data_IF_365894194186
#
_entry.id   IF_365894194186
#
_cell.length_a   1.000
_cell.length_b   1.000
_cell.length_c   1.000
_cell.angle_alpha   90.00
_cell.angle_beta   90.00
_cell.angle_gamma   90.00
#
_symmetry.space_group_name_H-M   'P 1'
#
loop_
_entity.id
_entity.type
_entity.pdbx_description
1 polymer ?
#
# COMPACT_ATOMS: atom_id res chain seq x y z
N UNK A 1 -4.43 -23.69 -17.32
CA UNK A 1 -5.16 -22.13 -17.60
C UNK A 1 -6.19 -22.07 -16.84
N UNK A 2 -6.81 -21.33 -16.42
CA UNK A 2 -7.79 -21.29 -15.20
C UNK A 2 -8.89 -20.76 -16.56
N UNK A 3 -10.24 -21.68 -16.57
CA UNK A 3 -11.81 -20.91 -17.11
C UNK A 3 -11.89 -19.67 -16.51
N UNK A 4 -11.94 -19.10 -15.23
CA UNK A 4 -11.97 -17.98 -15.46
C UNK A 4 -10.75 -16.55 -15.71
N UNK A 5 -9.65 -17.25 -15.59
CA UNK A 5 -8.43 -16.54 -16.34
C UNK A 5 -9.00 -16.76 -17.91
N UNK A 6 -9.14 -17.07 -18.45
CA UNK A 6 -9.90 -17.30 -19.92
C UNK A 6 -11.43 -16.63 -20.32
N UNK A 7 -11.53 -16.41 -19.32
CA UNK A 7 -12.99 -15.67 -19.31
C UNK A 7 -13.18 -14.37 -19.35
N UNK A 8 -12.07 -13.60 -17.88
CA UNK A 8 -11.41 -12.36 -17.97
C UNK A 8 -10.88 -11.81 -19.19
N UNK A 9 -9.84 -12.53 -19.98
CA UNK A 9 -9.29 -12.27 -20.75
C UNK A 9 -10.04 -11.86 -22.34
N UNK A 10 -10.84 -12.90 -22.24
CA UNK A 10 -12.05 -12.12 -22.95
C UNK A 10 -12.87 -11.37 -23.39
N UNK A 11 -13.60 -11.20 -22.02
CA UNK A 11 -14.07 -9.69 -21.66
C UNK A 11 -13.18 -8.75 -21.72
N UNK A 12 -12.06 -8.72 -21.19
CA UNK A 12 -11.15 -7.51 -21.25
C UNK A 12 -10.51 -7.36 -22.72
N UNK A 13 -10.56 -8.25 -23.93
CA UNK A 13 -10.13 -8.11 -25.34
C UNK A 13 -11.52 -7.49 -25.94
N UNK A 14 -13.12 -7.70 -25.22
CA UNK A 14 -14.06 -7.41 -25.97
C UNK A 14 -14.20 -6.29 -25.62
N UNK A 15 -13.94 -5.53 -24.10
CA UNK A 15 -14.03 -4.07 -23.74
C UNK A 15 -13.13 -3.00 -24.57
N UNK A 16 -11.89 -3.61 -24.62
CA UNK A 16 -10.84 -3.48 -25.30
C UNK A 16 -10.97 -2.69 -27.23
N UNK A 17 -11.36 -3.71 -27.63
CA UNK A 17 -12.67 -3.96 -28.82
C UNK A 17 -13.39 -2.60 -29.08
N UNK A 18 -14.19 -3.10 -27.97
CA UNK A 18 -15.36 -2.14 -28.05
C UNK A 18 -15.17 -0.62 -27.74
N UNK A 19 -14.12 -0.24 -27.23
CA UNK A 19 -14.05 0.93 -27.42
C UNK A 19 -13.18 1.29 -28.64
N UNK A 20 -12.90 0.99 -29.51
CA UNK A 20 -12.61 1.04 -30.93
C UNK A 20 -13.45 1.16 -32.30
N UNK A 21 -14.70 0.85 -31.70
CA UNK A 21 -15.29 0.11 -32.80
C UNK A 21 -15.80 1.76 -34.02
N UNK A 22 -16.29 2.66 -33.08
CA UNK A 22 -16.31 3.82 -33.71
C UNK A 22 -14.83 4.41 -34.96
N UNK A 23 -14.11 4.65 -34.51
CA UNK A 23 -13.04 4.08 -35.47
C UNK A 23 -12.69 3.51 -36.43
N UNK A 24 -12.85 1.96 -36.48
CA UNK A 24 -13.11 1.25 -37.22
C UNK A 24 -13.82 1.25 -38.40
N UNK A 25 -15.03 1.57 -37.66
CA UNK A 25 -16.37 1.78 -38.69
C UNK A 25 -16.11 3.35 -39.40
N UNK A 26 -15.63 4.15 -38.94
CA UNK A 26 -15.41 5.58 -39.70
C UNK A 26 -14.37 4.82 -41.04
N UNK A 27 -12.71 4.16 -40.58
CA UNK A 27 -12.35 4.19 -41.41
C UNK A 27 -12.34 3.11 -42.78
N UNK A 28 -13.57 1.66 -42.09
CA UNK A 28 -14.14 1.51 -42.92
C UNK A 28 -14.99 1.96 -44.22
N UNK A 29 -15.85 3.21 -43.37
CA UNK A 29 -16.84 3.34 -44.28
C UNK A 29 -16.00 4.57 -45.64
N UNK A 30 -15.07 5.22 -45.06
CA UNK A 30 -13.84 5.96 -45.65
C UNK A 30 -13.34 5.51 -46.79
N UNK A 31 -12.89 3.94 -46.52
CA UNK A 31 -12.68 3.14 -47.60
C UNK A 31 -13.38 2.51 -48.50
N UNK A 32 -14.70 2.42 -48.31
CA UNK A 32 -16.26 2.25 -49.02
C UNK A 32 -16.05 3.53 -50.14
N UNK A 33 -16.42 4.36 -49.21
CA UNK A 33 -16.50 5.92 -50.31
C UNK A 33 -15.73 6.31 -51.17
N UNK A 34 -13.87 6.23 -50.84
CA UNK A 34 -12.71 5.53 -51.68
C UNK A 34 -13.13 4.71 -53.14
N UNK A 35 -13.03 3.82 -52.96
CA UNK A 35 -13.68 2.56 -53.51
C UNK A 35 -14.63 3.35 -54.69
N UNK A 36 -15.72 3.61 -54.00
CA UNK A 36 -17.21 3.95 -54.82
C UNK A 36 -16.46 5.65 -55.65
N UNK A 37 -16.19 6.00 -55.26
CA UNK A 37 -15.22 7.62 -55.90
C UNK A 37 -14.73 6.68 -57.17
N UNK A 38 -13.70 6.09 -56.52
CA UNK A 38 -12.69 5.76 -57.96
C UNK A 38 -13.58 5.01 -59.14
N UNK A 39 -14.61 4.56 -58.72
CA UNK A 39 -16.04 3.74 -59.84
C UNK A 39 -15.98 4.69 -60.97
N UNK A 40 -16.57 6.09 -60.39
CA UNK A 40 -17.23 7.06 -60.93
C UNK A 40 -16.19 7.65 -61.33
N UNK A 41 -15.34 7.61 -61.41
CA UNK A 41 -14.26 8.65 -62.00
C UNK A 41 -14.01 8.49 -63.39
N UNK A 42 -14.56 7.52 -64.09
CA UNK A 42 -14.62 7.75 -65.84
C UNK A 42 -16.07 7.87 -66.20
N UNK A 43 -16.85 8.18 -65.74
CA UNK A 43 -18.36 8.95 -66.35
C UNK A 43 -18.21 10.94 -66.07
N UNK A 44 -18.10 11.41 -66.84
CA UNK A 44 -18.07 12.94 -66.83
C UNK A 44 -19.16 13.49 -66.38
N UNK A 45 -20.16 13.05 -66.53
CA UNK A 45 -21.35 14.00 -65.88
C UNK A 45 -21.02 13.55 -64.08
N UNK A 46 -20.61 12.35 -63.64
CA UNK A 46 -20.73 12.10 -62.49
C UNK A 46 -18.95 13.10 -61.77
N UNK A 47 -18.09 13.57 -62.11
CA UNK A 47 -17.16 14.05 -61.97
C UNK A 47 -17.03 14.92 -60.15
N UNK A 48 -18.07 15.69 -60.26
CA UNK A 48 -18.42 16.39 -58.95
C UNK A 48 -18.84 15.65 -58.35
N UNK A 49 -19.57 14.22 -57.90
CA UNK A 49 -19.60 13.66 -56.86
C UNK A 49 -18.73 12.49 -56.72
N UNK A 50 -17.79 12.45 -57.58
CA UNK A 50 -16.40 11.34 -57.40
C UNK A 50 -15.81 12.50 -56.78
N UNK A 51 -15.42 13.36 -56.97
CA UNK A 51 -14.50 14.47 -55.75
C UNK A 51 -14.97 14.89 -54.70
N UNK A 52 -16.73 14.56 -54.19
CA UNK A 52 -17.46 14.86 -52.70
C UNK A 52 -16.95 13.59 -52.21
N UNK A 53 -17.27 12.44 -53.17
CA UNK A 53 -16.48 11.28 -52.24
C UNK A 53 -15.11 10.96 -51.78
N UNK A 54 -14.39 11.50 -52.31
CA UNK A 54 -12.84 11.34 -52.08
C UNK A 54 -12.55 12.32 -51.27
N UNK A 55 -13.18 13.58 -50.64
CA UNK A 55 -12.90 14.12 -49.89
C UNK A 55 -13.39 13.33 -48.51
N UNK A 56 -15.19 13.35 -48.64
CA UNK A 56 -15.40 12.39 -47.24
C UNK A 56 -14.56 10.97 -46.53
N UNK A 57 -14.46 10.66 -47.98
CA UNK A 57 -12.65 9.35 -47.72
C UNK A 57 -11.94 9.78 -46.56
N UNK A 58 -11.79 11.08 -47.69
CA UNK A 58 -9.99 11.67 -46.57
C UNK A 58 -10.26 11.71 -45.61
N UNK A 59 -11.40 12.76 -45.20
CA UNK A 59 -12.12 13.13 -43.95
C UNK A 59 -12.04 11.87 -43.09
N UNK A 60 -13.01 10.83 -43.39
CA UNK A 60 -13.26 9.56 -42.38
C UNK A 60 -12.31 8.82 -42.14
N UNK A 61 -11.22 9.14 -43.08
CA UNK A 61 -9.81 8.07 -42.99
C UNK A 61 -9.09 9.09 -41.86
N UNK A 62 -8.54 10.37 -42.01
CA UNK A 62 -7.73 11.38 -41.56
C UNK A 62 -8.00 11.44 -40.22
N UNK A 63 -9.20 11.74 -39.46
CA UNK A 63 -9.82 12.34 -38.41
C UNK A 63 -9.80 10.96 -37.19
N UNK A 64 -10.35 9.54 -37.64
CA UNK A 64 -10.42 8.64 -36.82
C UNK A 64 -8.62 8.25 -36.37
N UNK A 65 -7.80 8.44 -37.41
CA UNK A 65 -6.31 7.60 -37.61
C UNK A 65 -5.56 9.18 -36.92
N UNK A 66 -5.74 10.22 -37.10
CA UNK A 66 -5.23 11.50 -36.06
C UNK A 66 -5.57 11.18 -34.84
N UNK A 67 -7.20 10.86 -34.28
CA UNK A 67 -7.45 10.91 -33.08
C UNK A 67 -7.09 9.42 -32.41
N UNK A 68 -6.74 8.39 -32.79
CA UNK A 68 -6.08 7.22 -32.64
C UNK A 68 -4.91 6.99 -32.33
N UNK A 69 -3.92 7.87 -33.24
CA UNK A 69 -2.29 7.95 -33.04
C UNK A 69 -2.25 9.30 -31.93
N UNK A 70 -2.78 10.38 -31.81
CA UNK A 70 -2.99 10.84 -30.12
C UNK A 70 -3.03 10.11 -29.21
N UNK A 71 -4.30 9.40 -29.00
CA UNK A 71 -4.56 8.59 -27.83
C UNK A 71 -3.21 7.46 -27.56
N UNK A 72 -2.81 6.84 -28.41
CA UNK A 72 -1.85 5.68 -28.39
C UNK A 72 -0.74 6.90 -27.70
N UNK A 73 -0.14 8.08 -28.22
CA UNK A 73 0.85 8.98 -28.49
C UNK A 73 0.62 9.72 -26.44
N UNK A 74 -0.12 10.01 -26.18
CA UNK A 74 -0.70 10.64 -25.23
C UNK A 74 -0.77 9.42 -24.08
N UNK A 75 -1.26 8.17 -24.05
CA UNK A 75 -1.23 7.07 -23.49
C UNK A 75 0.38 6.64 -23.05
N UNK A 76 1.12 6.79 -23.96
CA UNK A 76 2.31 6.22 -23.83
C UNK A 76 2.76 7.70 -23.00
N UNK A 77 3.17 8.99 -23.77
CA UNK A 77 3.53 9.76 -22.74
C UNK A 77 2.93 9.93 -21.36
N UNK A 78 1.85 9.79 -21.07
CA UNK A 78 1.37 10.09 -19.83
C UNK A 78 1.73 8.71 -18.74
N UNK A 79 1.63 7.66 -19.53
CA UNK A 79 2.20 5.98 -18.84
C UNK A 79 4.11 6.53 -18.34
N UNK A 80 4.74 7.20 -19.07
CA UNK A 80 6.21 7.49 -18.36
C UNK A 80 6.45 8.61 -18.04
N UNK A 81 5.46 9.30 -18.17
CA UNK A 81 5.31 10.42 -16.58
C UNK A 81 4.39 10.32 -15.45
N UNK A 82 3.95 9.69 -15.82
CA UNK A 82 3.31 9.10 -14.36
C UNK A 82 4.04 7.78 -13.88
N UNK A 83 5.16 6.85 -14.41
CA UNK A 83 5.67 5.90 -13.51
C UNK A 83 6.39 6.45 -12.41
N UNK A 84 7.12 7.74 -12.19
CA UNK A 84 7.57 8.15 -11.15
C UNK A 84 7.15 8.48 -10.31
N UNK A 85 5.78 9.07 -10.55
CA UNK A 85 4.57 9.72 -9.88
C UNK A 85 4.06 8.62 -8.71
N UNK A 86 3.67 7.47 -9.66
CA UNK A 86 2.90 6.58 -9.49
C UNK A 86 4.17 5.41 -8.20
N UNK A 87 4.85 5.25 -8.70
CA UNK A 87 6.30 4.59 -7.78
C UNK A 87 6.37 5.79 -6.62
N UNK A 88 6.65 6.63 -6.89
CA UNK A 88 6.60 8.01 -5.33
C UNK A 88 5.60 7.42 -4.40
N UNK A 89 4.13 7.78 -4.81
CA UNK A 89 2.85 7.40 -4.66
C UNK A 89 2.99 6.41 -3.86
N UNK A 90 2.99 4.76 -4.69
CA UNK A 90 3.56 3.86 -4.02
C UNK A 90 4.25 3.71 -3.08
N UNK A 91 5.70 4.11 -3.06
CA UNK A 91 6.50 4.37 -1.74
C UNK A 91 6.51 4.75 -0.40
N UNK A 92 5.41 5.75 -0.90
CA UNK A 92 4.74 6.81 0.27
C UNK A 92 3.90 5.78 1.28
N UNK A 93 3.17 5.11 0.20
CA UNK A 93 1.80 4.02 0.89
C UNK A 93 2.34 2.91 1.63
N UNK A 94 3.42 2.03 0.95
CA UNK A 94 4.21 1.37 1.10
C UNK A 94 4.87 1.45 2.66
N UNK A 95 5.43 2.38 2.57
CA UNK A 95 5.97 3.48 4.05
C UNK A 95 5.03 3.15 5.16
N UNK A 96 3.78 3.57 4.84
CA UNK A 96 2.88 3.29 5.89
C UNK A 96 2.55 2.27 6.10
N UNK A 97 2.24 1.27 4.90
CA UNK A 97 1.85 0.03 5.32
C UNK A 97 2.73 -0.62 6.18
N UNK A 98 3.79 -0.79 5.68
CA UNK A 98 5.25 -1.82 6.71
C UNK A 98 4.84 -0.73 7.98
N UNK A 99 5.11 0.54 8.03
CA UNK A 99 5.22 0.85 9.80
C UNK A 99 3.83 0.35 10.71
N UNK A 100 2.58 0.24 9.91
CA UNK A 100 1.49 -0.61 10.65
C UNK A 100 1.37 -1.96 10.95
N UNK A 101 2.19 -3.12 9.63
CA UNK A 101 2.37 -4.25 9.62
C UNK A 101 3.62 -4.69 11.13
N UNK A 102 4.48 -3.49 10.87
CA UNK A 102 5.65 -3.75 12.41
C UNK A 102 4.65 -3.16 13.58
N UNK A 103 3.62 -2.54 13.48
CA UNK A 103 3.07 -2.39 14.84
C UNK A 103 1.88 -3.18 15.05
N UNK A 104 1.45 -4.01 14.20
CA UNK A 104 0.57 -4.84 14.11
C UNK A 104 0.77 -6.62 14.99
N UNK A 105 1.89 -6.61 14.21
CA UNK A 105 2.86 -7.94 14.29
C UNK A 105 3.11 -8.84 16.11
N UNK A 106 3.28 -7.67 17.02
CA UNK A 106 3.79 -7.84 18.33
C UNK A 106 2.40 -8.03 18.79
N UNK A 107 1.36 -7.69 18.34
CA UNK A 107 0.02 -7.90 19.38
C UNK A 107 -0.17 -9.64 19.32
N UNK A 108 0.26 -10.22 17.82
CA UNK A 108 0.02 -11.52 17.80
C UNK A 108 1.17 -12.82 18.24
N UNK A 109 2.34 -11.79 18.05
CA UNK A 109 3.44 -12.75 17.57
C UNK A 109 4.89 -12.00 18.47
N UNK A 110 5.66 -13.43 19.49
CA UNK A 110 6.09 -12.98 20.74
C UNK A 110 8.09 -12.26 20.39
N UNK A 111 8.16 -12.24 18.96
CA UNK A 111 9.65 -11.79 18.74
C UNK A 111 9.38 -10.24 18.21
N UNK A 112 10.40 -9.16 18.20
CA UNK A 112 10.55 -8.07 17.92
C UNK A 112 10.35 -8.05 16.42
N UNK A 113 9.96 -6.75 16.21
CA UNK A 113 9.39 -6.38 14.87
C UNK A 113 10.36 -6.01 13.70
N UNK A 114 10.86 -7.27 13.53
CA UNK A 114 11.63 -7.36 11.95
C UNK A 114 10.86 -7.45 10.77
N UNK A 115 11.38 -7.58 9.93
CA UNK A 115 11.14 -7.26 8.19
C UNK A 115 10.74 -9.01 8.37
N UNK A 116 11.20 -10.07 8.51
CA UNK A 116 10.57 -11.46 8.68
C UNK A 116 9.43 -11.64 9.19
N UNK A 117 8.99 -10.85 9.98
CA UNK A 117 7.69 -11.06 11.08
C UNK A 117 6.47 -10.09 9.93
N UNK A 118 6.94 -9.04 9.56
CA UNK A 118 6.25 -8.74 8.19
C UNK A 118 5.36 -9.69 7.54
N UNK A 119 6.30 -10.20 6.78
CA UNK A 119 6.02 -11.64 5.68
C UNK A 119 5.45 -12.41 6.77
N UNK A 120 5.57 -12.97 7.93
CA UNK A 120 4.84 -13.96 8.30
C UNK A 120 3.21 -13.66 8.52
N UNK A 121 3.40 -12.38 9.37
CA UNK A 121 1.80 -11.69 9.24
C UNK A 121 1.09 -11.75 8.05
N UNK A 122 2.00 -11.59 6.99
CA UNK A 122 0.90 -11.50 5.39
C UNK A 122 0.61 -12.91 4.69
N UNK A 123 0.77 -13.71 5.63
CA UNK A 123 1.04 -15.11 5.85
C UNK A 123 0.12 -15.87 6.72
N UNK A 124 -0.21 -15.17 8.35
CA UNK A 124 -0.95 -15.57 9.01
C UNK A 124 -2.13 -16.22 8.76
N UNK A 125 -2.74 -17.43 9.31
CA UNK A 125 -3.78 -17.80 9.03
C UNK A 125 -4.73 -17.85 10.79
N UNK A 126 -6.23 -17.40 10.64
CA UNK A 126 -6.67 -16.93 11.82
C UNK A 126 -6.39 -18.32 12.91
N UNK A 127 -6.34 -19.66 12.78
CA UNK A 127 -5.58 -20.32 13.89
C UNK A 127 -4.67 -20.58 14.19
N UNK A 128 -3.74 -20.15 13.43
CA UNK A 128 -2.46 -19.96 13.82
C UNK A 128 -2.31 -18.61 14.65
N UNK A 129 -2.99 -17.30 14.33
CA UNK A 129 -2.95 -16.09 15.13
C UNK A 129 -3.60 -16.26 16.63
N UNK A 130 -4.69 -17.19 16.30
CA UNK A 130 -5.36 -17.44 17.61
C UNK A 130 -4.39 -18.14 18.70
N UNK A 131 -3.79 -19.17 18.17
CA UNK A 131 -2.75 -19.85 18.76
C UNK A 131 -1.85 -18.98 19.39
N UNK A 132 -0.90 -18.16 18.45
CA UNK A 132 -0.04 -17.60 18.70
C UNK A 132 -0.27 -16.59 20.28
N UNK A 133 -1.62 -16.43 19.82
CA UNK A 133 -2.20 -15.07 21.11
C UNK A 133 -2.46 -15.76 22.76
N UNK A 134 -3.14 -16.85 21.74
CA UNK A 134 -3.03 -18.01 23.41
C UNK A 134 -1.56 -18.25 24.44
N UNK A 135 -0.63 -18.83 23.43
CA UNK A 135 0.86 -19.14 23.95
C UNK A 135 1.38 -17.90 23.95
N UNK A 136 0.96 -16.68 23.72
CA UNK A 136 1.96 -15.56 23.90
C UNK A 136 1.47 -14.06 24.45
N UNK A 137 1.51 -14.08 25.62
CA UNK A 137 0.28 -12.28 26.05
C UNK A 137 1.40 -11.18 25.28
N UNK A 138 0.88 -10.39 24.80
CA UNK A 138 1.39 -9.04 24.50
C UNK A 138 2.06 -8.67 25.38
N UNK A 139 2.96 -7.89 25.34
CA UNK A 139 3.31 -6.84 26.09
C UNK A 139 2.37 -5.75 26.08
N UNK A 140 1.93 -4.96 27.29
CA UNK A 140 1.11 -3.67 27.58
C UNK A 140 1.91 -2.64 26.62
N UNK A 141 2.76 -2.32 26.36
CA UNK A 141 3.87 -1.78 25.63
C UNK A 141 3.12 -1.51 24.16
N UNK A 142 2.82 -2.69 23.56
CA UNK A 142 2.57 -3.06 22.06
C UNK A 142 0.72 -2.78 22.71
N UNK A 143 0.13 -2.96 23.42
CA UNK A 143 -1.94 -2.43 23.42
C UNK A 143 -1.57 -1.12 23.31
N UNK A 144 -0.74 -0.50 24.75
CA UNK A 144 -1.06 1.39 24.83
C UNK A 144 -0.41 1.90 23.24
N UNK A 145 -0.58 1.53 22.17
CA UNK A 145 -0.66 1.83 21.29
C UNK A 145 -1.10 2.75 20.56
N UNK A 146 -1.15 4.14 20.62
CA UNK A 146 -1.64 5.08 19.92
C UNK A 146 -2.36 5.04 18.07
N UNK A 147 -3.34 4.08 18.28
CA UNK A 147 -3.69 3.74 16.69
C UNK A 147 -4.66 4.79 16.30
N UNK A 148 -4.93 5.82 16.40
CA UNK A 148 -5.14 7.07 16.69
C UNK A 148 -4.01 7.86 15.90
N UNK A 149 -3.17 8.07 16.27
CA UNK A 149 -2.01 8.54 15.40
C UNK A 149 -1.02 7.90 14.36
N UNK A 150 -1.77 6.06 14.35
CA UNK A 150 -1.61 5.72 12.94
C UNK A 150 -2.86 5.73 11.85
N UNK A 151 -3.84 5.90 12.55
CA UNK A 151 -4.83 6.43 11.64
C UNK A 151 -4.91 7.64 10.54
N UNK A 152 -4.23 8.94 11.82
CA UNK A 152 -4.34 10.21 11.28
C UNK A 152 -2.98 10.20 9.99
N UNK A 153 -1.99 9.77 10.09
CA UNK A 153 -1.17 9.43 9.12
C UNK A 153 -1.69 9.14 8.05
N UNK A 154 -2.52 7.71 8.03
CA UNK A 154 -3.23 7.50 6.44
C UNK A 154 -4.29 8.75 6.09
N UNK A 155 -5.04 9.08 6.92
CA UNK A 155 -5.84 10.38 6.69
C UNK A 155 -4.78 11.18 5.75
N UNK A 156 -4.25 11.63 6.23
CA UNK A 156 -3.27 12.71 5.99
C UNK A 156 -2.25 12.33 4.86
N UNK A 157 -2.43 10.87 4.33
CA UNK A 157 -1.57 10.17 3.03
C UNK A 157 -2.34 10.52 2.15
N UNK A 158 -4.30 9.78 2.59
CA UNK A 158 -4.99 9.44 1.41
C UNK A 158 -5.57 11.39 1.63
N UNK A 159 -5.41 12.34 1.83
CA UNK A 159 -5.88 13.89 1.81
C UNK A 159 -4.86 14.54 0.96
N UNK A 160 -3.29 13.67 0.74
CA UNK A 160 -2.47 14.50 0.07
C UNK A 160 -3.42 14.59 -1.38
N UNK A 161 -3.39 15.90 -1.91
CA UNK A 161 -3.70 16.31 -3.39
C UNK A 161 -2.77 14.88 -4.28
N UNK A 162 -1.64 14.86 -4.49
CA UNK A 162 -0.59 14.18 -5.03
C UNK A 162 -1.11 12.68 -4.60
N UNK A 163 -1.49 12.06 -4.08
CA UNK A 163 -1.72 10.75 -3.83
C UNK A 163 -2.94 10.24 -4.04
N UNK A 164 -4.40 11.32 -3.36
CA UNK A 164 -5.22 11.12 -3.99
C UNK A 164 -5.85 11.24 -5.65
N UNK A 165 -5.33 12.02 -6.34
CA UNK A 165 -5.17 11.89 -8.20
C UNK A 165 -4.96 10.52 -8.74
N UNK A 166 -3.79 9.92 -7.82
CA UNK A 166 -2.69 9.22 -8.44
C UNK A 166 -3.84 7.56 -8.10
N UNK A 167 -4.67 7.32 -6.91
CA UNK A 167 -5.24 6.14 -6.31
C UNK A 167 -6.44 5.96 -7.28
N UNK A 168 -7.00 4.78 -7.73
CA UNK A 168 -8.46 4.33 -8.29
C UNK A 168 -9.48 4.25 -6.69
N UNK A 169 -10.54 4.42 -7.07
CA UNK A 169 -11.68 4.70 -6.59
C UNK A 169 -11.57 3.14 -5.05
N UNK A 170 -11.21 2.14 -5.78
CA UNK A 170 -11.20 0.72 -4.99
C UNK A 170 -9.98 1.31 -3.70
N UNK A 171 -8.99 1.40 -4.24
CA UNK A 171 -7.53 1.42 -3.72
C UNK A 171 -7.89 2.87 -2.13
N UNK A 172 -8.54 3.83 -2.99
CA UNK A 172 -8.82 4.61 -1.31
C UNK A 172 -9.69 3.81 -0.86
N UNK A 173 -10.89 3.10 -0.67
CA UNK A 173 -11.38 2.25 -0.49
C UNK A 173 -11.13 1.43 0.72
N UNK A 174 -10.07 0.85 0.22
CA UNK A 174 -9.36 0.16 0.89
C UNK A 174 -8.71 0.47 2.08
N UNK A 175 -8.23 1.51 1.97
CA UNK A 175 -7.82 3.18 3.22
C UNK A 175 -8.64 3.11 4.34
N UNK A 176 -9.89 3.21 3.68
CA UNK A 176 -11.16 3.61 4.62
C UNK A 176 -11.36 2.68 5.85
N UNK A 177 -11.13 1.11 4.83
CA UNK A 177 -11.49 0.43 5.42
C UNK A 177 -10.28 -0.04 6.62
N UNK A 178 -8.74 0.08 6.48
CA UNK A 178 -7.84 -0.16 7.36
C UNK A 178 -8.24 1.52 8.15
N UNK A 179 -8.72 1.93 7.90
CA UNK A 179 -9.01 3.44 8.93
C UNK A 179 -9.86 2.78 10.03
N UNK A 180 -11.03 2.36 9.77
CA UNK A 180 -12.24 1.50 10.06
C UNK A 180 -11.45 0.54 11.76
N UNK A 181 -10.55 -0.40 10.95
CA UNK A 181 -9.89 -1.68 11.66
C UNK A 181 -10.01 -1.09 12.84
N UNK A 182 -8.48 0.23 12.05
CA UNK A 182 -7.67 1.04 13.50
C UNK A 182 -8.76 1.58 14.28
N UNK A 183 -9.53 1.67 14.14
CA UNK A 183 -10.55 2.74 15.20
C UNK A 183 -11.12 0.95 16.59
N UNK A 184 -11.72 0.14 15.63
CA UNK A 184 -11.79 -0.97 16.32
C UNK A 184 -10.40 -1.52 17.03
N UNK A 185 -9.18 -1.21 16.92
CA UNK A 185 -8.16 -1.96 17.60
C UNK A 185 -8.18 -0.75 18.42
N UNK A 186 -8.37 0.68 18.52
CA UNK A 186 -7.92 1.78 19.46
C UNK A 186 -8.85 1.38 20.84
N UNK A 187 -10.44 0.64 20.41
CA UNK A 187 -11.22 0.19 21.21
C UNK A 187 -10.89 -0.88 21.72
N UNK A 188 -10.64 -2.25 20.94
CA UNK A 188 -10.35 -3.32 22.22
C UNK A 188 -8.94 -3.57 22.37
N UNK A 189 -7.63 -2.51 22.35
CA UNK A 189 -7.02 -2.63 23.18
C UNK A 189 -7.01 -1.49 24.19
N UNK A 190 -8.47 -1.07 24.69
CA UNK A 190 -8.41 -0.22 26.04
C UNK A 190 -7.89 -1.22 26.71
N UNK A 191 -7.16 -0.26 28.10
CA UNK A 191 -6.99 -0.99 29.03
C UNK A 191 -7.76 -1.53 30.07
N UNK A 192 -9.24 -1.28 29.92
CA UNK A 192 -10.06 -1.72 30.71
C UNK A 192 -10.57 -3.51 30.39
N UNK A 193 -9.93 -3.54 29.29
CA UNK A 193 -10.19 -4.81 28.51
C UNK A 193 -9.00 -5.95 29.20
N UNK A 194 -8.17 -5.57 29.80
CA UNK A 194 -6.79 -6.03 29.98
C UNK A 194 -6.34 -6.02 31.37
N UNK A 195 -5.98 -7.19 32.16
CA UNK A 195 -5.61 -7.36 33.40
C UNK A 195 -4.09 -7.03 33.70
N UNK A 196 -3.45 -6.33 34.22
CA UNK A 196 -1.93 -5.82 34.03
C UNK A 196 -1.45 -6.84 34.51
N UNK A 197 -0.26 -8.19 34.51
CA UNK A 197 -0.38 -8.74 35.53
C UNK A 197 1.26 -8.20 36.19
N UNK A 198 1.06 -8.56 37.84
CA UNK A 198 2.08 -8.02 38.44
C UNK A 198 3.51 -7.79 38.37
N UNK A 199 4.29 -8.40 37.32
CA UNK A 199 5.72 -9.12 37.04
C UNK A 199 6.04 -8.30 35.82
N UNK A 200 6.86 -7.33 35.76
CA UNK A 200 7.37 -6.65 35.17
C UNK A 200 8.74 -7.30 34.32
N UNK A 201 9.17 -7.73 32.77
CA UNK A 201 10.51 -7.77 32.24
C UNK A 201 11.40 -7.29 32.44
N UNK A 202 12.13 -7.73 33.80
CA UNK A 202 13.53 -7.36 34.14
C UNK A 202 14.57 -6.91 33.13
N UNK A 203 14.54 -7.52 31.88
CA UNK A 203 15.19 -7.24 30.89
C UNK A 203 15.06 -6.10 30.16
N UNK A 204 13.86 -5.85 30.04
CA UNK A 204 13.31 -4.41 29.03
C UNK A 204 13.00 -3.27 30.05
N UNK A 205 13.16 -2.11 29.44
CA UNK A 205 12.78 -0.58 29.84
C UNK A 205 12.29 0.15 28.48
N UNK A 206 12.14 1.27 28.74
CA UNK A 206 11.46 2.19 27.79
C UNK A 206 12.21 3.12 27.70
N UNK A 207 12.51 4.27 26.71
CA UNK A 207 13.01 5.36 26.74
C UNK A 207 12.05 6.18 26.14
N UNK A 208 11.00 7.71 26.54
CA UNK A 208 10.28 8.39 26.12
C UNK A 208 11.39 9.03 24.98
N UNK A 209 10.54 9.31 24.02
CA UNK A 209 11.71 10.31 22.73
C UNK A 209 11.66 11.64 23.18
N UNK A 210 11.69 12.63 24.36
CA UNK A 210 12.12 13.59 24.64
C UNK A 210 13.08 13.66 25.23
N UNK A 211 13.19 12.42 25.70
CA UNK A 211 14.76 11.98 26.76
C UNK A 211 16.07 11.97 25.74
N UNK A 212 15.58 11.64 23.90
CA UNK A 212 17.13 11.53 23.31
C UNK A 212 16.63 12.28 22.32
N UNK A 213 15.67 13.35 22.04
CA UNK A 213 15.95 14.74 21.12
C UNK A 213 14.70 15.55 22.08
N UNK A 214 14.83 16.84 22.89
CA UNK A 214 14.40 17.39 23.32
C UNK A 214 13.35 18.19 22.18
N UNK A 215 13.81 18.46 21.15
CA UNK A 215 13.36 19.16 20.02
C UNK A 215 12.34 18.54 19.37
N UNK A 216 12.13 17.05 19.68
CA UNK A 216 10.75 16.52 18.99
C UNK A 216 10.02 16.76 19.17
N UNK A 217 8.86 16.82 17.90
CA UNK A 217 7.45 17.21 18.04
C UNK A 217 6.52 16.04 18.56
N UNK A 218 7.38 14.62 18.92
CA UNK A 218 6.49 13.24 19.19
C UNK A 218 6.67 13.52 20.49
N UNK A 219 6.24 13.73 21.52
CA UNK A 219 6.35 13.61 23.09
C UNK A 219 6.10 12.25 23.14
N UNK A 220 4.75 12.03 22.68
CA UNK A 220 4.10 10.68 23.45
C UNK A 220 4.91 9.24 22.73
N UNK A 221 6.41 9.82 22.08
CA UNK A 221 7.15 8.40 21.24
C UNK A 221 7.65 7.70 22.19
N UNK A 222 7.67 6.53 22.25
CA UNK A 222 8.43 5.89 23.13
C UNK A 222 9.40 4.22 22.16
N UNK A 223 10.67 4.17 22.98
CA UNK A 223 11.59 3.23 22.50
C UNK A 223 11.35 1.87 23.63
N UNK A 224 10.97 1.08 22.99
CA UNK A 224 11.16 -0.35 23.55
C UNK A 224 12.74 -1.14 23.87
N UNK A 225 13.46 -1.23 24.80
CA UNK A 225 14.82 -1.52 24.80
C UNK A 225 15.14 -2.90 25.59
N UNK A 226 15.88 -3.25 24.90
CA UNK A 226 16.17 -4.61 25.38
C UNK A 226 17.70 -4.59 25.89
N UNK A 227 17.58 -4.80 27.64
CA UNK A 227 19.03 -4.87 27.79
C UNK A 227 20.15 -5.82 27.37
N UNK A 228 21.21 -5.84 27.05
CA UNK A 228 22.09 -6.74 26.16
C UNK A 228 22.84 -7.43 27.23
N UNK A 229 23.89 -8.83 27.38
CA UNK A 229 24.87 -8.83 27.91
C UNK A 229 25.76 -8.00 28.12
N UNK A 230 26.22 -7.40 27.07
CA UNK A 230 27.75 -6.22 27.35
C UNK A 230 26.61 -4.94 28.58
N UNK A 231 27.67 -4.51 29.47
CA UNK A 231 27.24 -3.85 30.38
C UNK A 231 26.94 -2.46 29.01
N UNK A 232 26.09 -1.58 29.92
CA UNK A 232 25.35 -0.11 29.39
C UNK A 232 25.32 -0.05 27.80
N UNK A 233 24.78 -1.44 27.30
CA UNK A 233 24.24 -1.61 25.80
C UNK A 233 23.06 -2.34 25.80
N UNK A 234 21.95 -1.44 24.96
CA UNK A 234 20.76 -1.47 24.93
C UNK A 234 20.46 -1.78 23.32
N UNK A 235 19.93 -2.78 22.83
CA UNK A 235 18.89 -3.25 21.75
C UNK A 235 17.73 -2.72 21.68
N UNK A 236 17.12 -1.75 20.29
CA UNK A 236 15.71 -1.39 20.35
C UNK A 236 15.32 -2.58 19.60
N UNK A 237 14.14 -2.70 20.64
CA UNK A 237 12.92 -3.91 20.14
C UNK A 237 11.80 -3.44 19.40
N UNK A 238 11.29 -2.40 20.06
CA UNK A 238 9.76 -2.09 19.77
C UNK A 238 9.43 -0.07 19.68
N UNK A 239 9.04 0.72 19.06
CA UNK A 239 9.34 1.78 18.58
C UNK A 239 7.46 2.48 18.89
N UNK A 240 6.44 2.88 19.50
CA UNK A 240 5.18 3.24 19.58
C UNK A 240 4.99 4.51 19.99
N UNK A 241 4.13 5.13 19.71
CA UNK A 241 3.47 6.16 20.27
C UNK A 241 2.17 5.99 21.20
N UNK A 242 2.52 6.24 22.07
CA UNK A 242 1.77 6.01 23.28
C UNK A 242 0.73 7.31 23.81
N UNK A 243 -0.62 7.11 23.97
CA UNK A 243 -1.11 8.65 24.66
C UNK A 243 -0.98 9.13 25.58
N UNK A 244 -0.67 9.91 26.20
CA UNK A 244 -0.34 10.42 27.59
C UNK A 244 -1.33 10.03 28.41
N UNK A 245 -1.05 9.79 29.69
CA UNK A 245 -2.33 9.26 30.80
C UNK A 245 -2.43 8.24 30.85
N UNK A 246 -2.70 7.46 29.48
CA UNK A 246 -2.87 5.74 29.93
C UNK A 246 -1.66 4.83 30.36
N UNK A 247 -0.43 4.87 30.58
CA UNK A 247 0.20 4.33 31.79
C UNK A 247 1.48 4.77 32.14
N UNK A 248 1.86 4.85 33.26
CA UNK A 248 3.29 4.26 33.63
C UNK A 248 3.63 3.48 32.73
N UNK A 249 4.38 3.42 31.83
CA UNK A 249 4.62 2.67 30.75
C UNK A 249 5.02 0.70 31.20
N UNK A 250 4.66 0.21 31.38
CA UNK A 250 4.49 -1.27 32.25
C UNK A 250 5.17 -1.88 31.40
N UNK A 251 6.33 -2.64 31.48
CA UNK A 251 6.56 -3.70 31.05
C UNK A 251 6.36 -5.12 31.97
N UNK A 252 5.27 -4.86 32.07
CA UNK A 252 4.65 -6.30 32.32
C UNK A 252 3.66 -6.86 31.12
N UNK A 253 3.40 -8.10 31.11
CA UNK A 253 2.92 -8.80 30.65
C UNK A 253 1.50 -8.51 31.06
N UNK A 254 0.17 -8.37 30.13
CA UNK A 254 -1.16 -8.57 30.88
C UNK A 254 -1.65 -9.85 30.86
N UNK A 255 -2.19 -10.09 31.96
CA UNK A 255 -3.36 -11.36 31.69
C UNK A 255 -4.33 -10.95 30.74
N UNK A 256 -4.27 -11.67 29.38
CA UNK A 256 -5.64 -10.74 28.25
C UNK A 256 -6.85 -11.03 28.55
N UNK A 257 -7.62 -10.22 27.87
CA UNK A 257 -8.86 -10.13 27.45
C UNK A 257 -9.80 -11.24 27.77
N UNK A 258 -10.79 -11.30 27.56
CA UNK A 258 -12.10 -11.84 27.20
C UNK A 258 -11.72 -12.82 25.94
N UNK A 259 -11.71 -14.57 25.93
CA UNK A 259 -11.63 -14.85 24.54
C UNK A 259 -12.08 -13.98 23.36
N UNK A 260 -13.28 -13.50 23.36
CA UNK A 260 -14.04 -12.76 22.79
C UNK A 260 -13.29 -11.38 22.05
N UNK A 261 -12.75 -10.54 23.46
CA UNK A 261 -11.91 -9.40 22.82
C UNK A 261 -10.18 -10.15 22.13
N UNK A 262 -10.06 -11.08 22.56
CA UNK A 262 -8.82 -11.78 21.47
C UNK A 262 -9.19 -12.14 20.24
N UNK A 263 -10.38 -13.04 20.30
CA UNK A 263 -11.05 -12.78 18.99
C UNK A 263 -11.18 -11.79 17.98
N UNK A 264 -11.88 -10.68 18.52
CA UNK A 264 -11.48 -9.79 17.71
C UNK A 264 -10.41 -8.59 17.15
N UNK A 265 -9.87 -8.92 18.05
CA UNK A 265 -8.23 -8.16 17.92
C UNK A 265 -7.51 -8.91 16.46
N UNK A 266 -7.77 -10.61 16.69
CA UNK A 266 -7.22 -11.34 15.01
C UNK A 266 -7.81 -11.14 14.29
N UNK A 267 -9.77 -11.08 14.31
CA UNK A 267 -10.32 -10.73 13.36
C UNK A 267 -9.85 -9.08 12.62
N UNK A 268 -9.95 -8.11 13.09
CA UNK A 268 -9.21 -6.94 12.90
C UNK A 268 -8.24 -6.61 12.22
N UNK A 269 -7.04 -7.64 12.59
CA UNK A 269 -5.94 -7.68 12.02
C UNK A 269 -5.63 -8.84 10.54
N UNK A 270 -6.60 -9.46 10.54
CA UNK A 270 -6.92 -10.02 9.20
C UNK A 270 -7.28 -9.79 8.62
N UNK A 271 -8.42 -8.63 8.71
CA UNK A 271 -9.55 -7.96 8.20
C UNK A 271 -8.62 -6.60 7.31
N UNK A 272 -7.54 -6.16 8.10
CA UNK A 272 -6.61 -4.87 7.52
C UNK A 272 -5.26 -5.69 6.68
N UNK A 273 -5.18 -7.46 7.03
CA UNK A 273 -4.05 -7.97 5.68
C UNK A 273 -4.66 -8.01 4.33
N UNK A 274 -6.22 -8.63 4.84
CA UNK A 274 -7.07 -8.72 3.27
C UNK A 274 -6.56 -7.48 2.73
N UNK A 275 -7.43 -6.39 3.18
CA UNK A 275 -7.23 -5.43 2.39
C UNK A 275 -5.99 -4.67 1.79
N UNK A 276 -4.91 -5.18 2.47
CA UNK A 276 -3.29 -5.00 1.96
C UNK A 276 -2.87 -5.69 0.82
N UNK A 277 -3.32 -7.03 1.12
CA UNK A 277 -3.46 -8.07 -0.17
C UNK A 277 -3.75 -7.67 -1.04
N UNK A 278 -5.16 -6.82 -1.15
CA UNK A 278 -5.66 -6.26 -2.07
C UNK A 278 -4.65 -5.22 -3.19
N UNK A 279 -4.00 -4.09 -2.16
CA UNK A 279 -3.35 -3.41 -2.99
C UNK A 279 -2.28 -3.57 -3.22
N UNK A 280 -1.05 -4.83 -2.62
CA UNK A 280 -0.36 -5.25 -2.93
C UNK A 280 -0.61 -6.18 -4.55
N UNK A 281 -1.68 -7.06 -4.70
CA UNK A 281 -2.10 -7.32 -6.04
C UNK A 281 -2.70 -6.49 -7.21
N UNK A 282 -3.13 -5.04 -6.83
CA UNK A 282 -2.96 -4.03 -7.41
C UNK A 282 -1.50 -3.09 -7.51
N UNK A 283 -0.52 -3.20 -7.07
CA UNK A 283 0.42 -2.53 -7.34
C UNK A 283 2.07 -3.50 -7.93
N UNK A 284 1.63 -4.38 -8.29
CA UNK A 284 2.96 -5.40 -8.44
C UNK A 284 3.45 -6.96 -7.68
N UNK A 285 2.63 -6.81 -6.42
CA UNK A 285 2.81 -7.97 -5.21
C UNK A 285 4.17 -7.73 -5.04
N UNK A 286 4.73 -6.52 -4.54
CA UNK A 286 6.15 -6.28 -3.85
C UNK A 286 6.07 -4.52 -2.98
N UNK A 287 6.41 -4.63 -2.23
CA UNK A 287 6.66 -3.47 -0.96
C UNK A 287 7.97 -2.80 -1.43
N UNK A 288 7.66 -1.41 -1.91
CA UNK A 288 8.65 -0.51 -1.88
C UNK A 288 9.37 -0.10 -0.88
N UNK A 289 10.28 -0.58 -0.48
CA UNK A 289 10.85 0.34 1.17
C UNK A 289 12.39 1.06 0.46
N UNK A 290 12.60 2.63 0.93
CA UNK A 290 13.62 3.23 0.38
C UNK A 290 14.49 3.06 1.30
N UNK A 291 15.84 2.44 1.05
CA UNK A 291 16.99 1.99 2.09
C UNK A 291 17.79 3.01 2.50
N UNK A 292 17.67 4.40 2.24
CA UNK A 292 18.29 5.29 2.75
C UNK A 292 17.17 5.72 4.23
N UNK A 293 16.28 5.26 4.65
CA UNK A 293 15.68 5.37 6.18
C UNK A 293 15.87 4.22 6.97
N UNK A 294 17.28 3.16 6.49
CA UNK A 294 17.95 2.19 7.22
C UNK A 294 19.27 2.60 7.31
N UNK A 295 19.60 3.07 8.44
CA UNK A 295 20.93 2.97 9.14
C UNK A 295 21.74 1.92 8.78
N UNK A 296 22.54 1.83 7.30
CA UNK A 296 22.82 0.64 6.94
C UNK A 296 24.62 1.49 7.84
N UNK A 297 24.71 0.25 8.98
CA UNK A 297 26.13 0.37 9.80
C UNK A 297 27.03 0.38 8.51
N UNK A 298 27.89 1.56 8.51
CA UNK A 298 29.50 1.77 8.07
C UNK A 298 30.35 0.57 8.46
N UNK A 299 30.33 -0.83 7.97
CA UNK A 299 31.12 -1.65 8.30
C UNK A 299 32.66 -0.76 7.85
N UNK A 300 32.60 -0.64 8.90
CA UNK A 300 34.49 -0.42 9.05
C UNK A 300 35.47 -0.85 8.52
N UNK A 301 35.50 -1.94 7.38
CA UNK A 301 36.23 -2.24 6.30
C UNK A 301 36.32 -1.90 4.82
N UNK A 302 35.30 -0.55 4.44
CA UNK A 302 34.98 -0.14 3.36
C UNK A 302 36.44 1.21 3.37
N UNK A 303 37.02 1.75 4.28
CA UNK A 303 38.12 2.19 4.58
C UNK A 303 39.32 1.47 4.15
N UNK A 304 39.72 0.04 4.33
CA UNK A 304 40.77 -0.56 4.09
C UNK A 304 40.38 -0.66 2.53
N UNK A 305 39.46 -1.01 1.71
CA UNK A 305 39.67 -1.40 -0.10
C UNK A 305 39.63 0.15 -0.95
N UNK A 306 39.69 1.06 -0.32
CA UNK A 306 39.74 2.36 -0.53
C UNK A 306 41.67 3.06 -0.46
N UNK A 307 42.37 2.19 0.00
CA UNK A 307 43.81 2.59 0.32
C UNK A 307 44.76 1.44 -0.45
N UNK A 308 43.95 0.60 -1.10
CA UNK A 308 44.92 -0.08 -1.85
C UNK A 308 44.57 -0.22 -3.50
N UNK A 309 43.64 0.71 -4.00
CA UNK A 309 43.79 1.29 -5.39
C UNK A 309 45.01 2.80 -5.23
#
# INVERSE_FOLDING_TARGET
MNMKEMIKNIVRWLVKVSANIPYILAVALGVVLFLTSFMMDDVIVLKKLSDLLLDLSASLLSIPIILYSYEVVKNKIDHSRNKDISEYVKMNVDREIVTLLKSLAPLIMKEDANTSRVCELLKITKSKAMKSLQDYHPLVFYLATDWGCIEDRFMDMIASELIYDNLSVEERNIFVKIVRELRNLDYLTDPKFFRVADKEDAKLFTIQGRNIDPSTKFEERFLLMRKMKIENTAMVIGFNDIKHGKYKVSLTTPMMGSAAVNENIVESILNIRSYLEVWLDKRGNEILLDSRNFRTRKTKNRDRLERLE
#
